data_IF_595771311831
#
_entry.id   IF_595771311831
#
_cell.length_a   1.000
_cell.length_b   1.000
_cell.length_c   1.000
_cell.angle_alpha   90.00
_cell.angle_beta   90.00
_cell.angle_gamma   90.00
#
_symmetry.space_group_name_H-M   'P 1'
#
loop_
_entity.id
_entity.type
_entity.pdbx_description
1 polymer ?
#
# COMPACT_ATOMS: atom_id res chain seq x y z
N UNK A 1 -8.36 -9.75 -12.03
CA UNK A 1 -7.40 -8.83 -12.43
C UNK A 1 -5.97 -9.19 -11.67
N UNK A 2 -5.13 -8.95 -12.54
CA UNK A 2 -3.67 -9.96 -12.67
C UNK A 2 -2.61 -8.61 -11.82
N UNK A 3 -2.02 -9.43 -11.38
CA UNK A 3 -0.54 -8.27 -10.72
C UNK A 3 0.45 -8.10 -11.69
N UNK A 4 0.73 -6.79 -11.58
CA UNK A 4 2.28 -6.32 -13.16
C UNK A 4 3.34 -6.59 -11.97
N UNK A 5 4.01 -6.98 -12.19
CA UNK A 5 5.79 -7.03 -11.36
C UNK A 5 6.34 -6.13 -12.18
N UNK A 6 7.19 -4.91 -11.31
CA UNK A 6 7.81 -3.94 -12.09
C UNK A 6 8.39 -3.50 -10.80
N UNK A 7 9.11 -4.42 -10.84
CA UNK A 7 9.86 -3.77 -8.97
C UNK A 7 11.01 -3.05 -9.64
N UNK A 8 11.15 -1.97 -8.57
CA UNK A 8 12.41 -1.05 -8.22
C UNK A 8 13.67 -1.08 -8.16
N UNK A 9 14.26 -0.46 -8.49
CA UNK A 9 16.02 -0.38 -8.39
C UNK A 9 16.58 0.30 -6.71
N UNK A 10 15.69 0.44 -6.08
CA UNK A 10 15.94 1.83 -4.98
C UNK A 10 14.86 1.68 -3.92
N UNK A 11 14.94 2.56 -2.84
CA UNK A 11 13.97 2.38 -1.48
C UNK A 11 13.28 1.42 -1.89
N UNK A 12 14.27 0.44 -0.88
CA UNK A 12 13.55 -0.51 -0.10
C UNK A 12 15.09 -1.66 0.34
N UNK A 13 14.46 -2.39 1.53
CA UNK A 13 15.83 -3.10 1.92
C UNK A 13 14.84 -4.46 2.26
N UNK A 14 15.88 -5.19 3.36
CA UNK A 14 15.53 -6.56 3.69
C UNK A 14 14.56 -6.23 5.09
N UNK A 15 14.03 -7.25 5.43
CA UNK A 15 13.01 -7.09 6.00
C UNK A 15 14.25 -7.45 7.50
N UNK A 16 14.04 -6.74 8.89
CA UNK A 16 14.53 -6.56 10.28
C UNK A 16 14.35 -8.41 10.69
N UNK A 17 15.46 -8.99 11.13
CA UNK A 17 15.09 -10.65 11.63
C UNK A 17 14.11 -11.68 10.73
N UNK A 18 14.26 -11.01 9.12
CA UNK A 18 14.02 -11.84 8.27
C UNK A 18 12.82 -12.36 8.60
N UNK A 19 11.57 -11.51 9.22
CA UNK A 19 10.15 -11.74 9.91
C UNK A 19 9.70 -11.82 8.60
N UNK A 20 8.30 -12.34 8.70
CA UNK A 20 7.12 -12.31 7.93
C UNK A 20 6.49 -10.96 8.13
N UNK A 21 6.07 -10.99 7.29
CA UNK A 21 5.17 -9.68 7.60
C UNK A 21 3.53 -9.83 8.00
N UNK A 22 3.36 -8.97 9.24
CA UNK A 22 2.20 -9.54 10.09
C UNK A 22 0.73 -8.45 10.10
N UNK A 23 1.31 -7.35 9.12
CA UNK A 23 0.37 -5.97 8.92
C UNK A 23 -0.22 -5.40 7.38
N UNK A 24 -0.67 -5.28 7.27
CA UNK A 24 -1.52 -4.91 5.69
C UNK A 24 -1.50 -3.10 6.24
N UNK A 25 -0.29 -2.56 5.58
CA UNK A 25 -0.76 -0.79 5.89
C UNK A 25 -1.22 -0.08 4.50
N UNK A 26 -2.87 0.56 4.81
CA UNK A 26 -3.36 1.03 3.54
C UNK A 26 -2.59 2.83 3.88
N UNK A 27 -2.66 2.49 2.15
CA UNK A 27 -2.36 4.16 1.74
C UNK A 27 -2.81 4.85 1.03
N UNK A 28 -3.55 5.96 0.84
CA UNK A 28 -3.31 6.66 -0.56
C UNK A 28 -2.43 7.72 -1.36
N UNK A 29 -2.23 7.87 -2.18
CA UNK A 29 -0.93 8.07 -2.87
C UNK A 29 -1.22 9.92 -2.53
N UNK A 30 -2.23 10.49 -2.18
CA UNK A 30 -2.35 12.03 -1.73
C UNK A 30 -1.96 12.63 -2.82
N UNK A 31 -1.89 11.77 -4.55
CA UNK A 31 -1.86 13.23 -5.45
C UNK A 31 -2.59 13.19 -6.39
N UNK A 32 -3.42 14.17 -6.71
CA UNK A 32 -4.86 14.11 -7.34
C UNK A 32 -4.66 14.42 -8.71
N UNK A 33 -3.12 14.84 -9.47
CA UNK A 33 -2.82 15.68 -10.49
C UNK A 33 -3.01 14.02 -11.48
N UNK A 34 -3.87 14.80 -13.28
CA UNK A 34 -3.76 13.64 -13.78
C UNK A 34 -2.60 13.10 -14.56
N UNK A 35 -2.82 11.29 -14.57
CA UNK A 35 -1.62 10.99 -15.12
C UNK A 35 -0.98 10.31 -13.90
N UNK A 36 -1.47 10.40 -12.58
CA UNK A 36 -0.32 10.44 -11.25
C UNK A 36 -1.11 8.97 -10.81
N UNK A 37 -0.68 7.99 -12.29
CA UNK A 37 -1.08 6.43 -11.87
C UNK A 37 -0.34 5.79 -11.23
N UNK A 38 -0.56 4.50 -11.39
CA UNK A 38 0.60 3.11 -10.39
C UNK A 38 1.68 3.24 -11.52
N UNK A 39 1.80 3.22 -12.49
CA UNK A 39 2.48 3.26 -13.46
C UNK A 39 4.17 4.48 -13.39
N UNK A 40 3.22 6.10 -13.24
CA UNK A 40 3.90 6.75 -12.63
C UNK A 40 4.11 6.92 -11.68
N UNK A 41 3.87 6.40 -10.27
CA UNK A 41 4.44 6.07 -9.08
C UNK A 41 5.80 5.06 -9.06
N UNK A 42 5.51 4.00 -10.12
CA UNK A 42 6.30 3.00 -10.47
C UNK A 42 7.73 4.05 -10.74
N UNK A 43 7.51 4.59 -11.92
CA UNK A 43 8.19 5.41 -12.64
C UNK A 43 9.32 6.42 -11.83
N UNK A 44 8.76 6.95 -10.84
CA UNK A 44 9.12 8.07 -10.10
C UNK A 44 10.30 7.03 -9.09
N UNK A 45 9.54 6.12 -7.99
CA UNK A 45 10.48 5.58 -7.16
C UNK A 45 11.65 4.68 -7.73
N UNK A 46 11.64 4.18 -9.05
CA UNK A 46 12.15 3.58 -9.74
C UNK A 46 13.58 4.50 -10.30
N UNK A 47 13.34 5.57 -10.36
CA UNK A 47 14.60 6.65 -10.71
C UNK A 47 15.43 6.77 -10.06
N UNK A 48 15.56 6.70 -8.88
CA UNK A 48 17.02 7.29 -7.54
C UNK A 48 16.23 6.95 -6.87
N UNK A 49 17.14 7.57 -5.34
CA UNK A 49 16.95 7.49 -4.16
C UNK A 49 15.48 8.93 -3.88
N UNK A 50 14.48 8.22 -3.43
CA UNK A 50 13.49 9.16 -2.92
C UNK A 50 12.96 9.12 -1.60
N UNK A 51 14.09 7.76 -0.51
CA UNK A 51 13.66 7.10 0.53
C UNK A 51 11.83 7.41 1.26
N UNK A 52 11.69 6.68 -0.08
CA UNK A 52 9.92 5.88 0.18
C UNK A 52 9.62 4.70 -0.43
N UNK A 53 9.14 4.15 -0.23
CA UNK A 53 8.38 3.10 -1.58
C UNK A 53 6.98 2.43 -1.21
N UNK A 54 6.48 1.67 -1.84
CA UNK A 54 5.67 0.36 -0.85
C UNK A 54 5.60 -0.36 -1.98
N UNK A 55 4.65 -1.19 -1.60
CA UNK A 55 4.79 -2.57 -2.48
C UNK A 55 3.98 -2.53 -3.22
N UNK A 56 2.88 -2.30 -3.55
CA UNK A 56 2.37 -2.27 -4.41
C UNK A 56 1.46 -0.50 -4.41
N UNK A 57 1.64 -0.52 -5.84
CA UNK A 57 0.70 1.17 -6.37
C UNK A 57 -0.61 -0.13 -7.49
N UNK A 58 -1.88 0.86 -7.10
CA UNK A 58 -2.95 0.36 -7.03
C UNK A 58 -3.58 1.58 -7.75
N UNK A 59 -4.39 1.89 -8.98
CA UNK A 59 -5.49 2.42 -9.84
C UNK A 59 -6.52 1.65 -10.53
N UNK A 60 -7.50 2.27 -10.82
CA UNK A 60 -8.73 1.95 -11.72
C UNK A 60 -8.53 0.66 -12.66
N UNK A 61 -7.02 0.89 -13.42
CA UNK A 61 -6.70 -0.05 -14.38
C UNK A 61 -5.99 -1.29 -13.92
N UNK A 62 -4.77 -1.13 -13.19
CA UNK A 62 -3.64 -1.40 -12.88
C UNK A 62 -3.15 -1.80 -11.31
N UNK A 63 -2.76 -3.42 -11.13
CA UNK A 63 -2.30 -3.31 -9.55
C UNK A 63 -0.27 -3.82 -10.10
N UNK A 64 0.08 -2.67 -9.45
CA UNK A 64 1.61 -3.10 -9.95
C UNK A 64 2.62 -3.08 -8.66
N UNK A 65 2.72 -4.28 -8.34
CA UNK A 65 3.64 -4.67 -7.45
C UNK A 65 5.65 -4.20 -7.74
N UNK A 66 5.81 -3.44 -6.81
CA UNK A 66 7.21 -2.27 -6.89
C UNK A 66 8.24 -2.95 -6.16
N UNK A 67 7.94 -3.52 -4.83
CA UNK A 67 8.87 -4.37 -4.20
C UNK A 67 8.41 -5.95 -3.72
N UNK A 68 8.99 -6.89 -4.15
CA UNK A 68 9.08 -7.90 -3.32
C UNK A 68 8.60 -7.98 -1.59
N UNK A 69 7.54 -8.72 -1.49
CA UNK A 69 6.32 -8.78 -0.58
C UNK A 69 7.83 -9.81 0.35
N UNK A 70 8.21 -9.97 0.46
CA UNK A 70 9.75 -10.60 0.84
C UNK A 70 10.87 -9.55 1.46
N UNK A 71 10.30 -8.39 0.82
CA UNK A 71 11.71 -7.47 1.31
C UNK A 71 10.93 -6.33 1.83
N UNK A 72 11.41 -5.60 2.42
CA UNK A 72 10.82 -4.19 3.59
C UNK A 72 10.49 -3.21 2.21
N UNK A 73 9.48 -2.53 2.17
CA UNK A 73 9.11 -1.08 1.33
C UNK A 73 9.07 -0.28 2.30
N UNK A 74 9.37 1.10 1.68
CA UNK A 74 9.74 2.04 3.00
C UNK A 74 8.11 2.97 3.14
N UNK A 75 7.62 2.76 3.72
CA UNK A 75 6.50 3.56 3.65
C UNK A 75 5.55 4.06 4.66
N UNK A 76 6.14 3.62 5.68
CA UNK A 76 5.21 3.76 7.75
C UNK A 76 7.02 4.27 8.48
N UNK A 77 7.56 4.19 8.25
CA UNK A 77 8.82 4.69 8.91
C UNK A 77 8.81 5.51 9.72
N UNK A 78 8.15 6.92 9.40
CA UNK A 78 7.82 8.27 10.22
C UNK A 78 7.41 7.79 11.31
N UNK A 79 6.88 6.45 11.92
CA UNK A 79 6.09 5.93 13.44
C UNK A 79 7.15 5.76 14.62
N UNK A 80 8.22 5.75 13.58
CA UNK A 80 9.31 4.81 14.44
C UNK A 80 8.96 3.77 15.58
N UNK A 81 8.31 3.18 14.93
CA UNK A 81 7.57 1.82 15.62
C UNK A 81 6.87 1.38 17.24
N UNK A 82 6.48 3.12 17.03
CA UNK A 82 5.59 3.24 18.31
C UNK A 82 4.30 2.47 18.51
N UNK A 83 4.03 2.74 17.69
CA UNK A 83 2.76 1.88 17.85
C UNK A 83 2.96 -0.01 17.16
N UNK A 84 3.58 0.08 16.96
CA UNK A 84 3.98 -1.78 16.62
C UNK A 84 4.27 -2.20 15.29
N UNK A 85 4.02 -1.36 14.43
CA UNK A 85 3.72 -1.28 13.10
C UNK A 85 4.77 -0.25 12.30
N UNK A 86 5.82 -1.32 11.90
CA UNK A 86 7.04 -0.86 10.95
C UNK A 86 6.93 -1.35 9.34
N UNK A 87 7.83 -0.79 8.66
CA UNK A 87 8.23 -1.10 7.19
C UNK A 87 8.70 -2.53 7.69
N UNK A 88 9.14 -3.26 8.55
CA UNK A 88 9.94 -4.26 8.36
C UNK A 88 8.48 -5.23 8.79
N UNK A 89 7.75 -5.17 9.07
CA UNK A 89 6.66 -5.94 9.54
C UNK A 89 5.51 -6.28 9.17
N UNK A 90 5.66 -5.17 7.83
CA UNK A 90 4.33 -4.90 7.19
C UNK A 90 4.43 -4.79 5.44
N UNK A 91 2.79 -4.61 4.82
CA UNK A 91 3.22 -4.89 3.36
C UNK A 91 2.43 -3.37 3.26
N UNK A 92 3.27 -2.36 2.21
CA UNK A 92 2.28 -1.24 2.47
C UNK A 92 1.55 -1.35 0.80
N UNK A 93 0.80 -0.82 1.19
CA UNK A 93 -0.56 -0.97 -0.68
C UNK A 93 -1.03 0.65 -0.66
N UNK A 94 -0.27 1.00 -1.50
CA UNK A 94 -0.70 2.95 -2.13
C UNK A 94 -2.10 2.29 -2.84
N UNK A 95 -3.12 3.60 -2.56
CA UNK A 95 -3.95 3.76 -3.61
C UNK A 95 -3.95 4.98 -4.72
N UNK A 96 -3.90 4.83 -5.60
CA UNK A 96 -3.48 5.82 -6.07
C UNK A 96 -5.21 7.00 -6.47
N UNK A 97 -5.48 8.44 -6.81
CA UNK A 97 -6.39 9.39 -6.36
C UNK A 97 -5.78 10.13 -7.42
N UNK A 98 -5.85 9.82 -8.53
CA UNK A 98 -5.68 10.53 -9.56
C UNK A 98 -6.94 11.05 -10.07
N UNK A 99 -7.16 12.12 -10.68
CA UNK A 99 -7.97 13.27 -10.88
C UNK A 99 -8.80 12.36 -11.89
N UNK A 100 -7.59 11.80 -13.45
CA UNK A 100 -8.06 11.63 -14.55
C UNK A 100 -8.75 9.81 -14.29
N UNK A 101 -8.40 9.12 -13.05
CA UNK A 101 -8.75 7.87 -13.07
C UNK A 101 -9.85 7.96 -12.07
N UNK A 102 -10.93 6.59 -12.02
CA UNK A 102 -12.25 6.10 -11.16
C UNK A 102 -11.50 5.31 -9.84
N UNK A 103 -11.15 6.13 -9.07
CA UNK A 103 -11.54 5.99 -7.86
C UNK A 103 -12.55 4.52 -7.08
N UNK A 104 -13.72 4.49 -7.27
CA UNK A 104 -14.36 3.22 -6.81
C UNK A 104 -13.54 2.36 -7.58
N UNK A 105 -13.16 2.09 -8.67
CA UNK A 105 -12.33 0.82 -9.34
C UNK A 105 -10.76 0.81 -8.46
N UNK A 106 -10.37 1.77 -8.10
CA UNK A 106 -9.02 1.64 -7.59
C UNK A 106 -9.81 0.95 -6.28
N UNK A 107 -10.20 1.21 -5.75
CA UNK A 107 -10.70 0.49 -4.32
C UNK A 107 -11.19 -0.99 -4.59
N UNK A 108 -11.90 -0.93 -5.86
CA UNK A 108 -12.04 -2.78 -6.27
C UNK A 108 -10.82 -3.34 -6.26
N UNK A 109 -9.98 -3.16 -7.08
CA UNK A 109 -8.72 -3.79 -7.15
C UNK A 109 -7.78 -3.32 -5.92
N UNK A 110 -7.76 -2.27 -5.09
CA UNK A 110 -6.89 -2.77 -3.43
C UNK A 110 -7.56 -3.50 -3.21
N UNK A 111 -8.74 -3.93 -3.02
CA UNK A 111 -9.45 -5.00 -2.75
C UNK A 111 -9.17 -6.65 -2.76
N UNK A 112 -9.12 -6.61 -4.55
CA UNK A 112 -8.10 -7.97 -4.67
C UNK A 112 -7.16 -8.22 -3.90
N UNK A 113 -5.96 -6.66 -4.18
CA UNK A 113 -4.46 -7.75 -3.64
C UNK A 113 -4.32 -7.67 -1.91
N UNK A 114 -5.60 -6.74 -1.42
CA UNK A 114 -5.46 -6.56 -0.08
C UNK A 114 -5.92 -8.24 0.65
N UNK A 115 -6.78 -9.14 -0.27
CA UNK A 115 -7.48 -10.28 0.34
C UNK A 115 -6.48 -10.73 -0.52
N UNK A 116 -6.06 -11.20 -1.55
CA UNK A 116 -4.68 -12.30 -1.50
C UNK A 116 -3.81 -12.07 -0.75
N UNK A 117 -3.20 -10.81 -0.04
CA UNK A 117 -2.28 -10.77 1.07
C UNK A 117 -2.20 -11.53 1.96
N UNK A 118 -3.91 -11.25 2.82
CA UNK A 118 -4.65 -11.54 3.54
C UNK A 118 -4.02 -12.94 3.65
N UNK A 119 -4.79 -13.84 2.79
CA UNK A 119 -5.11 -15.15 2.67
C UNK A 119 -3.75 -15.98 2.57
N UNK A 120 -2.53 -15.24 2.05
CA UNK A 120 -1.36 -15.71 1.80
C UNK A 120 -0.42 -15.50 2.84
N UNK A 121 -0.37 -14.87 3.84
CA UNK A 121 0.32 -14.30 4.54
C UNK A 121 -0.31 -14.70 6.18
N UNK A 122 -1.64 -15.10 5.90
CA UNK A 122 -2.65 -15.43 7.03
C UNK A 122 -2.45 -14.19 8.10
N UNK A 123 -3.31 -12.87 7.45
CA UNK A 123 -3.58 -11.89 8.31
C UNK A 123 -4.36 -11.31 7.93
N UNK A 124 -4.97 -11.01 9.45
CA UNK A 124 -6.59 -11.30 10.02
C UNK A 124 -6.90 -9.73 9.47
N UNK A 125 -8.30 -9.56 9.34
CA UNK A 125 -8.59 -8.17 9.24
C UNK A 125 -8.39 -7.34 10.16
N UNK A 126 -8.09 -7.19 11.37
CA UNK A 126 -7.59 -6.37 12.49
C UNK A 126 -6.18 -5.79 12.26
N UNK A 127 -5.63 -6.71 11.57
CA UNK A 127 -3.99 -6.22 11.11
C UNK A 127 -4.15 -5.73 10.07
N UNK A 128 -5.24 -5.25 9.45
CA UNK A 128 -4.79 -4.40 7.78
C UNK A 128 -5.67 -3.28 8.49
N UNK A 129 -4.86 -2.60 8.73
CA UNK A 129 -4.84 -1.00 9.08
C UNK A 129 -4.30 0.17 8.37
N UNK A 130 -4.42 2.02 9.04
CA UNK A 130 -3.77 2.72 7.88
C UNK A 130 -2.52 2.85 8.69
N UNK A 131 -1.76 4.20 7.49
CA UNK A 131 -0.99 4.92 8.11
C UNK A 131 -0.82 5.49 9.20
N UNK A 132 -2.57 6.15 9.38
CA UNK A 132 -2.57 6.44 10.11
C UNK A 132 -2.40 5.27 12.04
N UNK A 133 -2.72 4.33 11.77
CA UNK A 133 -2.31 3.45 13.17
C UNK A 133 -1.03 3.18 13.29
N UNK A 134 0.22 3.76 12.43
CA UNK A 134 1.15 3.33 12.28
C UNK A 134 1.63 4.29 12.79
N UNK A 135 1.99 5.85 12.31
CA UNK A 135 2.39 6.96 12.47
C UNK A 135 1.63 8.62 13.26
N UNK A 136 0.35 7.83 13.15
CA UNK A 136 -0.91 9.23 13.08
C UNK A 136 -0.74 10.20 11.97
N UNK A 137 -0.75 10.01 11.05
CA UNK A 137 -0.27 11.04 10.26
C UNK A 137 -1.71 10.00 9.06
N UNK A 138 -2.17 11.30 9.12
CA UNK A 138 -3.46 11.20 8.12
C UNK A 138 -3.67 10.99 6.55
N UNK A 139 -3.38 9.80 6.81
CA UNK A 139 -3.10 8.47 5.50
C UNK A 139 -4.09 7.45 5.54
N UNK A 140 -4.95 6.98 4.83
CA UNK A 140 -5.43 7.72 3.68
C UNK A 140 -6.47 8.72 3.43
N UNK A 141 -6.09 10.04 2.99
CA UNK A 141 -7.46 10.75 3.78
C UNK A 141 -8.39 10.71 2.72
N UNK A 142 -8.30 9.86 1.82
CA UNK A 142 -9.46 9.23 0.86
C UNK A 142 -10.44 8.25 1.86
N UNK A 143 -10.19 7.88 3.05
CA UNK A 143 -10.64 6.80 3.97
C UNK A 143 -10.47 7.09 5.27
N UNK A 144 -10.59 8.53 5.84
CA UNK A 144 -10.09 8.49 6.89
C UNK A 144 -11.09 8.22 7.86
N UNK A 145 -12.72 8.26 8.03
CA UNK A 145 -13.17 7.84 8.22
C UNK A 145 -13.27 6.34 9.41
N UNK A 146 -14.25 6.67 10.81
CA UNK A 146 -14.13 5.82 11.43
C UNK A 146 -14.57 3.68 11.08
N UNK A 147 -15.47 4.12 10.16
CA UNK A 147 -15.20 2.73 9.11
C UNK A 147 -14.90 2.78 7.99
N UNK A 148 -13.58 3.35 7.90
CA UNK A 148 -12.72 3.09 6.78
C UNK A 148 -12.83 1.22 5.90
N UNK A 149 -12.57 0.70 6.86
CA UNK A 149 -12.12 -0.40 6.72
C UNK A 149 -13.51 -1.54 6.19
N UNK A 150 -14.63 -1.16 6.58
CA UNK A 150 -16.30 -1.17 5.84
C UNK A 150 -16.35 -1.20 4.65
N UNK A 151 -16.08 0.21 4.11
CA UNK A 151 -15.53 1.09 2.72
C UNK A 151 -15.12 0.12 2.20
N UNK A 152 -13.62 -0.15 2.78
CA UNK A 152 -12.55 -0.63 1.79
C UNK A 152 -12.48 -2.13 1.26
N UNK A 153 -13.27 -2.98 2.33
CA UNK A 153 -13.33 -4.53 2.61
C UNK A 153 -14.55 -4.55 2.50
N UNK A 154 -15.84 -3.88 2.33
CA UNK A 154 -16.96 -4.39 2.12
C UNK A 154 -17.12 -4.78 0.64
N UNK A 155 -17.82 -6.43 1.02
CA UNK A 155 -18.48 -7.11 -0.56
C UNK A 155 -19.65 -7.84 -0.19
N UNK A 156 -20.23 -7.37 -0.93
CA UNK A 156 -21.47 -7.67 -1.13
C UNK A 156 -22.12 -9.43 -1.44
N UNK A 157 -21.12 -10.07 -1.12
CA UNK A 157 -21.29 -11.46 -1.29
C UNK A 157 -20.98 -12.65 -0.38
#
# INVERSE_FOLDING_TARGET
>A
MLIEKRLIKFNFSKREGMVKPTFIVVHDTGNPRAGADALAHYRYFNGGNRKASAHYFVDDKRIVETVETTNASWHCGDGHGRYGITNSNSIGVEICVNSDGDYDKALENARVVIRFLMDFYNIPLKRVVRHFDASHKLCPRSMSANNWQACLLYTSD
#
